data_IF_785943065564
#
_entry.id   IF_785943065564
#
_cell.length_a   1.000
_cell.length_b   1.000
_cell.length_c   1.000
_cell.angle_alpha   90.00
_cell.angle_beta   90.00
_cell.angle_gamma   90.00
#
_symmetry.space_group_name_H-M   'P 1'
#
loop_
_entity.id
_entity.type
_entity.pdbx_description
1 polymer ?
#
# COMPACT_ATOMS: atom_id res chain seq x y z
N UNK A 1 -84.04 -2.92 14.03
CA UNK A 1 -85.12 -2.30 12.84
C UNK A 1 -85.52 -2.73 11.46
N UNK A 2 -86.31 -3.87 11.46
CA UNK A 2 -87.39 -3.47 10.90
C UNK A 2 -87.67 -3.70 9.22
N UNK A 3 -87.58 -4.53 8.21
CA UNK A 3 -89.54 -5.46 8.12
C UNK A 3 -88.78 -6.07 7.02
N UNK A 4 -88.99 -7.58 6.77
CA UNK A 4 -90.24 -8.16 6.06
C UNK A 4 -90.58 -7.89 4.89
N UNK A 5 -90.68 -8.67 4.09
CA UNK A 5 -92.11 -9.54 3.67
C UNK A 5 -91.85 -9.92 2.03
N UNK A 6 -92.03 -11.20 1.83
CA UNK A 6 -93.21 -12.00 1.59
C UNK A 6 -93.09 -12.37 0.11
N UNK A 7 -92.82 -13.72 0.17
CA UNK A 7 -93.18 -15.29 -0.63
C UNK A 7 -94.98 -14.45 -1.24
N UNK A 8 -94.87 -15.27 -2.40
CA UNK A 8 -95.14 -16.57 -2.85
C UNK A 8 -95.11 -17.38 -3.95
N UNK A 9 -94.78 -18.39 -4.74
CA UNK A 9 -95.02 -19.61 -4.76
C UNK A 9 -95.62 -19.25 -6.58
N UNK A 10 -95.09 -20.21 -7.16
CA UNK A 10 -95.75 -21.00 -7.99
C UNK A 10 -95.25 -22.16 -8.90
N UNK A 11 -95.52 -23.15 -8.49
CA UNK A 11 -95.14 -24.55 -9.54
C UNK A 11 -95.39 -24.37 -10.28
N UNK A 12 -94.78 -25.48 -11.79
CA UNK A 12 -95.24 -26.27 -12.41
C UNK A 12 -94.12 -26.93 -12.70
N UNK A 13 -94.80 -28.20 -12.30
CA UNK A 13 -93.94 -29.43 -12.82
C UNK A 13 -94.10 -29.74 -14.69
N UNK A 14 -92.91 -29.97 -15.40
CA UNK A 14 -93.34 -31.10 -16.56
C UNK A 14 -92.01 -31.86 -16.65
N UNK A 15 -92.16 -33.29 -16.33
CA UNK A 15 -91.77 -34.43 -16.43
C UNK A 15 -91.16 -34.73 -18.08
N UNK A 16 -90.16 -35.55 -18.20
CA UNK A 16 -89.10 -36.11 -19.40
C UNK A 16 -88.20 -35.74 -19.73
N UNK A 17 -86.95 -36.64 -20.28
CA UNK A 17 -86.12 -37.05 -20.88
C UNK A 17 -84.82 -37.39 -20.69
N UNK A 18 -85.09 -38.90 -20.33
CA UNK A 18 -84.07 -39.77 -19.81
C UNK A 18 -83.48 -39.55 -21.13
N UNK A 19 -81.84 -39.37 -21.17
CA UNK A 19 -81.07 -39.97 -22.69
C UNK A 19 -79.54 -40.35 -21.92
N UNK A 20 -79.64 -41.44 -20.93
CA UNK A 20 -77.68 -42.07 -20.72
C UNK A 20 -77.28 -42.36 -22.03
N UNK A 21 -76.31 -41.28 -22.61
CA UNK A 21 -75.26 -41.10 -23.77
C UNK A 21 -74.41 -41.31 -22.54
N UNK A 22 -73.36 -42.86 -22.66
CA UNK A 22 -72.40 -43.35 -22.00
C UNK A 22 -71.53 -42.71 -23.17
N UNK A 23 -70.92 -41.42 -22.77
CA UNK A 23 -69.82 -40.68 -23.53
C UNK A 23 -68.63 -41.42 -23.32
N UNK A 24 -68.21 -41.89 -24.18
CA UNK A 24 -67.01 -42.67 -24.46
C UNK A 24 -65.83 -41.76 -24.42
N UNK A 25 -65.50 -41.56 -23.51
CA UNK A 25 -64.11 -40.70 -23.87
C UNK A 25 -62.93 -41.40 -24.53
N UNK A 26 -62.43 -40.24 -25.57
CA UNK A 26 -61.58 -40.83 -26.53
C UNK A 26 -60.51 -41.14 -25.16
N UNK A 27 -60.25 -42.03 -25.42
CA UNK A 27 -58.44 -42.60 -25.22
C UNK A 27 -57.49 -42.34 -25.75
N UNK A 28 -57.03 -40.93 -25.88
CA UNK A 28 -55.92 -40.32 -26.22
C UNK A 28 -55.14 -40.97 -25.47
N UNK A 29 -54.38 -42.07 -26.21
CA UNK A 29 -53.49 -42.71 -26.16
C UNK A 29 -52.30 -41.31 -26.43
N UNK A 30 -51.51 -41.33 -25.50
CA UNK A 30 -50.43 -40.02 -25.84
C UNK A 30 -49.62 -40.24 -27.54
N UNK A 31 -49.78 -39.69 -28.35
CA UNK A 31 -48.99 -39.60 -29.27
C UNK A 31 -47.71 -39.65 -29.46
N UNK A 32 -47.17 -40.70 -29.30
CA UNK A 32 -45.58 -40.84 -29.17
C UNK A 32 -45.17 -39.73 -30.35
N UNK A 33 -44.47 -38.80 -29.86
CA UNK A 33 -43.92 -37.64 -31.16
C UNK A 33 -42.89 -38.31 -31.93
N UNK A 34 -43.01 -38.92 -32.90
CA UNK A 34 -41.93 -39.16 -33.55
C UNK A 34 -41.26 -38.03 -34.57
N UNK A 35 -40.11 -37.83 -33.92
CA UNK A 35 -39.24 -36.94 -34.72
C UNK A 35 -39.10 -37.40 -36.05
N UNK A 36 -39.36 -36.85 -37.26
CA UNK A 36 -39.28 -37.65 -38.37
C UNK A 36 -37.81 -36.97 -38.84
N UNK A 37 -36.98 -37.37 -39.70
CA UNK A 37 -35.85 -37.26 -40.28
C UNK A 37 -35.10 -36.05 -40.49
N UNK A 38 -35.99 -35.09 -40.92
CA UNK A 38 -35.68 -33.81 -41.14
C UNK A 38 -35.63 -33.36 -40.10
N UNK A 39 -36.03 -33.05 -39.03
CA UNK A 39 -36.32 -32.64 -37.48
C UNK A 39 -34.97 -33.13 -36.84
N UNK A 40 -34.69 -34.29 -36.54
CA UNK A 40 -33.68 -34.77 -36.36
C UNK A 40 -32.32 -33.97 -36.57
N UNK A 41 -32.35 -33.48 -38.09
CA UNK A 41 -30.97 -32.34 -38.40
C UNK A 41 -31.68 -31.50 -37.46
N UNK A 42 -32.37 -30.70 -36.91
CA UNK A 42 -32.59 -29.46 -37.16
C UNK A 42 -32.38 -29.90 -35.09
N UNK A 43 -32.27 -30.61 -34.24
CA UNK A 43 -32.69 -30.54 -33.16
C UNK A 43 -31.90 -30.82 -32.40
N UNK A 44 -30.91 -30.63 -31.50
CA UNK A 44 -29.73 -30.77 -30.79
C UNK A 44 -30.93 -31.61 -29.64
N UNK A 45 -30.44 -32.69 -29.09
CA UNK A 45 -31.04 -33.25 -27.57
C UNK A 45 -29.74 -33.34 -26.86
N UNK A 46 -29.99 -31.98 -25.40
CA UNK A 46 -28.89 -32.64 -24.52
C UNK A 46 -29.58 -32.63 -23.20
N UNK A 47 -28.41 -33.41 -22.41
CA UNK A 47 -28.60 -34.44 -21.42
C UNK A 47 -28.75 -32.86 -19.69
N UNK A 48 -30.04 -32.61 -19.30
CA UNK A 48 -29.95 -31.51 -17.89
C UNK A 48 -29.46 -32.18 -16.90
N UNK A 49 -27.86 -31.81 -16.66
CA UNK A 49 -27.54 -31.76 -15.79
C UNK A 49 -27.30 -30.83 -14.36
N UNK A 50 -27.64 -31.45 -13.22
CA UNK A 50 -27.20 -30.61 -12.28
C UNK A 50 -25.94 -30.28 -11.91
N UNK A 51 -25.60 -28.99 -12.55
CA UNK A 51 -24.60 -27.72 -12.18
C UNK A 51 -24.51 -27.34 -10.92
N UNK A 52 -23.05 -27.29 -9.68
CA UNK A 52 -23.26 -25.93 -9.04
C UNK A 52 -23.29 -24.84 -9.93
N UNK A 53 -24.14 -23.71 -9.51
CA UNK A 53 -24.04 -22.22 -10.08
C UNK A 53 -22.94 -21.53 -9.16
N UNK A 54 -21.84 -21.23 -9.89
CA UNK A 54 -20.87 -20.46 -8.91
C UNK A 54 -21.21 -19.21 -9.38
N UNK A 55 -21.42 -18.42 -8.56
CA UNK A 55 -21.63 -17.04 -8.84
C UNK A 55 -20.57 -16.21 -8.82
N UNK A 56 -19.77 -15.85 -9.97
CA UNK A 56 -18.74 -14.85 -10.64
C UNK A 56 -18.63 -13.52 -10.65
N UNK A 57 -18.73 -13.01 -8.97
CA UNK A 57 -18.28 -11.31 -9.02
C UNK A 57 -16.85 -10.63 -9.76
N UNK A 58 -17.47 -10.01 -10.99
CA UNK A 58 -16.34 -9.44 -11.53
C UNK A 58 -16.51 -7.70 -11.30
N UNK A 59 -14.96 -7.17 -10.39
CA UNK A 59 -14.51 -6.53 -10.37
C UNK A 59 -13.32 -5.56 -11.15
N UNK A 60 -13.58 -4.25 -11.28
CA UNK A 60 -12.38 -3.49 -11.76
C UNK A 60 -11.77 -3.50 -10.76
N UNK A 61 -10.20 -3.04 -11.08
CA UNK A 61 -8.67 -3.20 -9.81
C UNK A 61 -8.26 -2.39 -10.48
N UNK A 62 -6.78 -1.80 -9.60
CA UNK A 62 -5.82 -1.35 -10.20
C UNK A 62 -4.99 -1.69 -9.38
N UNK A 63 -3.29 -2.35 -10.05
CA UNK A 63 -1.75 -2.93 -9.30
C UNK A 63 -1.90 -1.62 -8.67
N UNK A 64 -1.13 -1.84 -7.73
CA UNK A 64 -0.46 -0.69 -6.93
C UNK A 64 0.57 -1.41 -6.15
N UNK A 65 1.82 -0.58 -5.60
CA UNK A 65 2.92 -1.51 -4.62
C UNK A 65 2.50 -1.85 -3.43
N UNK A 66 2.70 -2.17 -2.85
CA UNK A 66 2.90 -2.36 -1.53
C UNK A 66 3.70 -1.72 -0.61
N UNK A 67 2.31 -0.64 0.26
CA UNK A 67 2.58 0.16 0.91
C UNK A 67 3.26 0.12 2.10
N UNK A 68 3.16 -0.99 2.85
CA UNK A 68 4.29 -1.49 3.40
C UNK A 68 5.00 -2.23 3.47
N UNK A 69 6.48 -1.58 2.09
CA UNK A 69 6.93 -1.90 1.44
C UNK A 69 7.59 -0.49 0.90
N UNK A 70 7.07 0.52 1.13
CA UNK A 70 7.45 1.81 1.10
C UNK A 70 8.51 2.47 1.82
N UNK A 71 9.23 3.32 1.09
CA UNK A 71 10.23 4.44 2.02
C UNK A 71 10.18 5.53 1.11
N UNK A 72 10.10 6.50 1.60
CA UNK A 72 9.54 8.06 1.51
C UNK A 72 10.52 8.66 2.44
N UNK A 73 11.65 9.63 0.95
CA UNK A 73 12.87 10.01 1.85
C UNK A 73 12.70 11.43 1.55
N UNK A 74 12.89 12.19 2.78
CA UNK A 74 12.48 13.26 2.95
C UNK A 74 14.12 14.13 3.21
N UNK A 75 14.19 15.42 2.78
CA UNK A 75 15.53 15.83 2.95
C UNK A 75 16.05 16.31 4.66
N UNK A 76 16.93 15.98 4.92
CA UNK A 76 17.39 16.42 6.41
C UNK A 76 17.47 17.64 6.91
N UNK A 77 18.35 18.14 5.86
CA UNK A 77 18.99 19.81 5.75
C UNK A 77 18.23 20.44 4.52
N UNK A 78 18.22 21.49 4.92
CA UNK A 78 18.06 22.84 3.55
C UNK A 78 19.39 22.44 2.78
N UNK A 79 19.04 23.43 1.48
CA UNK A 79 20.51 23.09 0.78
C UNK A 79 20.20 22.99 -0.90
N UNK A 80 20.99 23.20 -1.44
CA UNK A 80 20.86 23.63 -3.13
C UNK A 80 21.10 22.00 -3.61
N UNK A 81 20.74 21.23 -4.33
CA UNK A 81 21.26 19.66 -4.94
C UNK A 81 22.23 19.89 -6.05
N UNK A 82 23.12 19.26 -6.18
CA UNK A 82 24.46 19.87 -6.87
C UNK A 82 24.44 18.30 -7.64
N UNK A 83 24.34 16.98 -7.48
CA UNK A 83 24.40 15.77 -7.95
C UNK A 83 23.20 15.02 -7.84
N UNK A 84 22.11 14.72 -8.90
CA UNK A 84 21.13 13.27 -8.53
C UNK A 84 21.81 12.25 -9.47
N UNK A 85 21.90 11.46 -8.59
CA UNK A 85 22.30 10.00 -9.02
C UNK A 85 21.60 8.80 -9.21
N UNK A 86 20.14 9.13 -9.17
CA UNK A 86 19.00 8.22 -8.74
C UNK A 86 17.67 8.79 -10.15
N UNK A 87 17.46 8.11 -11.04
CA UNK A 87 15.79 8.31 -11.56
C UNK A 87 14.84 7.38 -11.28
N UNK A 88 13.61 7.55 -11.66
CA UNK A 88 12.28 7.11 -11.63
C UNK A 88 12.53 5.49 -12.58
N UNK A 89 12.32 4.28 -11.69
CA UNK A 89 12.47 2.96 -12.17
C UNK A 89 13.92 2.58 -12.22
N UNK A 90 14.85 3.44 -11.69
CA UNK A 90 16.16 2.45 -11.15
C UNK A 90 16.27 1.98 -9.93
N UNK A 91 16.70 0.41 -9.96
CA UNK A 91 16.72 -0.30 -9.00
C UNK A 91 18.05 0.36 -7.25
N UNK A 92 17.48 0.67 -6.68
CA UNK A 92 18.93 1.18 -5.27
C UNK A 92 18.24 -0.02 -4.52
N UNK A 93 19.89 -0.24 -3.34
CA UNK A 93 20.39 -1.04 -2.37
C UNK A 93 20.28 0.23 -1.59
N UNK A 94 19.98 -0.34 -0.04
CA UNK A 94 19.89 0.37 0.79
C UNK A 94 20.90 0.81 1.06
N UNK A 95 21.61 2.31 1.55
CA UNK A 95 22.64 2.98 1.81
C UNK A 95 23.29 3.35 0.36
N UNK A 96 22.37 3.18 -0.90
CA UNK A 96 23.42 3.42 -2.52
C UNK A 96 22.70 5.39 -1.95
N UNK A 97 23.52 5.69 -2.83
CA UNK A 97 23.81 7.90 -2.69
C UNK A 97 22.71 7.81 -4.10
N UNK A 98 21.42 8.47 -3.48
CA UNK A 98 20.58 8.96 -4.41
C UNK A 98 20.87 10.62 -5.02
N UNK A 99 21.37 10.94 -3.67
CA UNK A 99 21.44 12.91 -4.34
C UNK A 99 22.32 13.34 -3.33
N UNK A 100 23.25 14.12 -4.33
CA UNK A 100 24.37 14.96 -3.32
C UNK A 100 24.30 16.65 -2.88
N UNK A 101 23.81 16.70 -1.65
CA UNK A 101 23.27 18.17 -1.37
C UNK A 101 24.19 18.91 -0.90
N UNK A 102 24.31 20.26 -1.12
CA UNK A 102 25.08 21.47 -0.81
C UNK A 102 24.29 22.06 0.61
N UNK A 103 24.81 22.02 1.46
CA UNK A 103 23.84 22.76 2.49
C UNK A 103 24.93 23.58 3.50
N UNK A 104 24.20 25.09 3.90
CA UNK A 104 24.84 25.66 4.78
C UNK A 104 24.78 25.29 6.13
N UNK A 105 23.91 24.49 6.84
CA UNK A 105 24.07 23.75 8.07
C UNK A 105 25.20 22.67 8.14
N UNK A 106 25.30 21.85 7.03
CA UNK A 106 26.52 21.20 7.08
C UNK A 106 27.64 21.91 7.06
N UNK A 107 27.81 22.98 6.91
CA UNK A 107 28.93 23.86 7.04
C UNK A 107 29.21 24.30 7.82
N UNK A 108 27.89 24.94 9.03
CA UNK A 108 27.83 24.86 10.59
C UNK A 108 28.89 23.89 11.25
N UNK A 109 27.98 22.82 10.90
CA UNK A 109 29.03 21.46 11.65
C UNK A 109 29.77 20.92 11.39
N UNK A 110 30.64 21.37 10.35
CA UNK A 110 31.67 21.69 9.93
C UNK A 110 32.90 21.88 10.69
N UNK A 111 32.49 23.82 11.05
CA UNK A 111 33.06 24.53 11.57
C UNK A 111 33.06 24.09 13.24
N UNK A 112 32.01 23.64 13.82
CA UNK A 112 31.63 23.14 14.87
C UNK A 112 32.95 21.87 15.18
N UNK A 113 33.24 21.07 14.27
CA UNK A 113 33.99 19.47 13.97
C UNK A 113 34.78 20.21 14.28
N UNK A 114 35.53 21.34 13.37
CA UNK A 114 36.73 22.15 13.41
C UNK A 114 37.38 22.19 15.28
N UNK A 115 36.23 23.01 15.39
CA UNK A 115 36.36 24.23 16.80
C UNK A 115 36.95 22.69 17.81
N UNK A 116 36.08 22.02 18.00
CA UNK A 116 35.84 21.05 18.72
C UNK A 116 37.62 20.32 19.27
N UNK A 117 37.75 20.08 17.62
CA UNK A 117 38.94 19.33 17.58
C UNK A 117 40.46 20.18 18.09
N UNK A 118 39.90 21.25 18.06
CA UNK A 118 41.40 22.40 18.57
C UNK A 118 41.29 22.64 19.64
N UNK A 119 40.17 22.29 20.41
CA UNK A 119 39.70 22.09 21.69
C UNK A 119 40.24 21.19 22.30
N UNK A 120 40.41 20.26 22.13
CA UNK A 120 40.88 18.62 22.27
C UNK A 120 42.39 18.41 22.14
N UNK A 121 42.78 18.99 21.41
CA UNK A 121 44.16 19.61 20.81
C UNK A 121 44.80 20.20 22.36
N UNK A 122 44.16 21.24 22.30
CA UNK A 122 44.99 22.26 23.42
C UNK A 122 44.51 21.40 24.80
N UNK A 123 43.34 21.10 24.98
CA UNK A 123 43.40 19.81 26.51
C UNK A 123 44.40 19.51 26.70
N UNK A 124 44.51 18.45 25.68
CA UNK A 124 45.45 17.54 25.56
C UNK A 124 46.99 18.03 25.84
N UNK A 125 47.15 18.74 25.27
CA UNK A 125 48.84 19.53 25.72
C UNK A 125 48.80 20.19 27.30
N UNK A 126 47.51 20.51 27.45
CA UNK A 126 47.59 21.17 28.91
C UNK A 126 47.90 20.26 30.30
N UNK A 127 46.54 19.19 29.72
CA UNK A 127 46.78 18.12 30.21
C UNK A 127 48.38 17.74 30.41
N UNK A 128 49.29 17.58 29.17
CA UNK A 128 50.81 16.90 29.53
C UNK A 128 51.63 17.70 29.98
N UNK A 129 51.27 19.07 30.38
CA UNK A 129 52.21 20.39 30.96
C UNK A 129 51.96 19.83 32.20
N UNK A 130 50.29 19.97 32.53
CA UNK A 130 50.21 20.04 34.03
C UNK A 130 50.99 18.57 34.46
N UNK A 131 50.77 17.67 33.95
CA UNK A 131 51.72 16.38 34.62
C UNK A 131 52.96 16.66 34.79
N UNK A 132 53.80 17.23 33.53
CA UNK A 132 54.97 17.48 33.88
C UNK A 132 55.16 18.73 34.72
N UNK A 133 54.29 19.23 35.15
CA UNK A 133 54.49 20.10 36.26
C UNK A 133 54.35 19.64 37.51
N UNK A 134 53.35 18.66 37.59
CA UNK A 134 53.19 17.55 39.03
C UNK A 134 54.26 17.19 39.34
N UNK A 135 55.02 16.12 38.47
CA UNK A 135 55.87 15.31 38.58
C UNK A 135 57.32 15.88 38.93
N UNK A 136 57.69 17.24 38.32
CA UNK A 136 58.42 18.64 38.98
C UNK A 136 58.20 19.04 40.15
N UNK A 137 56.93 18.51 40.60
CA UNK A 137 56.22 19.58 42.36
C UNK A 137 55.98 20.71 42.19
N UNK A 138 55.37 20.90 40.45
CA UNK A 138 55.41 22.64 40.81
C UNK A 138 53.72 22.88 40.35
N UNK A 139 53.21 21.83 40.30
CA UNK A 139 51.42 21.48 40.35
C UNK A 139 50.86 20.52 41.30
N UNK A 140 49.59 21.22 41.74
CA UNK A 140 49.13 20.27 42.63
C UNK A 140 47.93 19.16 41.99
N UNK A 141 47.24 18.14 42.70
CA UNK A 141 46.32 17.15 42.42
C UNK A 141 44.91 17.99 42.00
N UNK A 142 45.32 18.82 42.73
CA UNK A 142 43.71 19.82 42.37
C UNK A 142 44.01 20.27 39.99
N UNK A 143 45.20 20.92 40.16
CA UNK A 143 45.35 21.22 38.83
C UNK A 143 45.54 20.07 37.91
N UNK A 144 45.86 18.81 38.51
CA UNK A 144 46.12 17.54 37.33
C UNK A 144 44.34 16.89 37.41
N UNK A 145 43.65 16.98 38.68
CA UNK A 145 42.07 16.81 38.15
C UNK A 145 41.58 17.82 37.66
N UNK A 146 41.90 19.16 37.42
CA UNK A 146 41.12 20.04 36.45
C UNK A 146 41.42 20.20 35.05
N UNK A 147 42.54 19.90 34.59
CA UNK A 147 42.98 19.50 33.58
C UNK A 147 42.56 18.15 33.12
N UNK A 148 42.43 17.12 33.44
CA UNK A 148 41.89 16.23 33.26
C UNK A 148 40.45 16.26 32.99
N UNK A 149 39.54 16.62 34.13
CA UNK A 149 38.09 17.05 33.60
C UNK A 149 38.06 17.96 32.50
N UNK A 150 38.95 18.87 32.18
CA UNK A 150 39.20 19.36 30.32
C UNK A 150 39.17 18.75 29.61
N UNK A 151 40.20 18.03 29.50
CA UNK A 151 40.22 17.17 28.77
C UNK A 151 39.46 15.86 28.03
N UNK A 152 38.72 15.43 29.05
CA UNK A 152 37.40 14.31 29.37
C UNK A 152 36.16 15.19 28.89
N UNK A 153 36.02 16.44 28.55
CA UNK A 153 34.93 17.16 28.20
C UNK A 153 34.92 17.12 26.87
N UNK A 154 36.54 17.91 26.65
CA UNK A 154 37.02 18.52 25.02
C UNK A 154 36.68 16.77 24.28
N UNK A 155 37.64 15.48 24.78
CA UNK A 155 36.69 14.13 24.44
C UNK A 155 35.32 13.83 24.02
N UNK A 156 34.39 14.24 24.84
CA UNK A 156 33.26 14.28 24.73
C UNK A 156 32.09 14.70 23.88
N UNK A 157 33.14 16.31 23.91
CA UNK A 157 32.12 17.07 22.10
C UNK A 157 32.49 16.83 21.33
N UNK A 158 34.17 16.54 21.18
CA UNK A 158 34.57 16.06 19.61
C UNK A 158 33.47 14.80 19.08
N UNK A 159 33.75 13.59 19.96
CA UNK A 159 33.01 12.77 19.76
C UNK A 159 31.74 12.94 19.75
N UNK A 160 30.86 13.88 20.39
CA UNK A 160 29.01 13.85 20.06
C UNK A 160 29.65 14.66 18.30
N UNK A 161 30.04 15.45 18.22
CA UNK A 161 30.14 15.56 16.62
C UNK A 161 30.46 14.95 15.70
N UNK A 162 31.29 14.05 15.79
CA UNK A 162 31.54 12.61 15.06
C UNK A 162 30.59 11.57 15.26
N UNK A 163 29.65 12.10 16.31
CA UNK A 163 28.28 11.14 15.81
C UNK A 163 27.52 11.74 14.79
N UNK A 164 27.50 13.12 14.98
CA UNK A 164 25.87 14.15 13.96
C UNK A 164 26.49 13.41 12.94
N UNK A 165 28.11 13.56 12.32
CA UNK A 165 28.84 13.29 11.25
C UNK A 165 28.10 11.92 10.58
N UNK A 166 28.06 10.93 11.24
CA UNK A 166 27.85 9.64 11.19
C UNK A 166 26.71 9.29 10.67
N UNK A 167 26.01 9.94 11.61
CA UNK A 167 23.93 9.95 11.85
C UNK A 167 23.63 10.16 10.18
N UNK A 168 24.24 11.74 10.19
CA UNK A 168 23.77 12.26 9.02
C UNK A 168 24.08 11.89 7.21
N UNK A 169 25.50 11.14 7.63
CA UNK A 169 26.22 10.91 6.42
C UNK A 169 26.97 12.26 5.57
N UNK A 170 27.38 12.83 6.23
CA UNK A 170 27.94 14.11 5.50
C UNK A 170 29.60 13.85 5.24
N UNK A 171 29.69 14.49 4.06
CA UNK A 171 30.69 14.11 3.23
C UNK A 171 32.27 14.99 3.46
N UNK A 172 32.19 16.29 4.33
CA UNK A 172 32.57 17.14 4.21
C UNK A 172 32.68 18.29 3.04
N UNK A 173 33.18 19.12 2.97
CA UNK A 173 32.50 20.61 1.91
C UNK A 173 31.65 21.07 2.09
N UNK A 174 30.58 21.10 3.46
CA UNK A 174 29.44 21.43 3.12
C UNK A 174 28.36 20.99 2.45
N UNK A 175 28.50 19.54 1.95
CA UNK A 175 27.51 18.51 1.51
C UNK A 175 27.39 16.74 2.58
N UNK A 176 26.10 16.84 2.13
CA UNK A 176 25.47 15.37 2.62
C UNK A 176 25.00 14.95 1.41
N UNK A 177 25.34 13.45 1.47
CA UNK A 177 24.69 12.11 0.93
C UNK A 177 22.87 11.96 1.31
N UNK A 178 22.18 11.63 0.25
CA UNK A 178 21.23 11.19 0.81
C UNK A 178 20.91 10.17 0.43
N UNK A 179 20.48 8.95 1.26
CA UNK A 179 20.83 7.95 0.92
C UNK A 179 19.62 6.84 0.64
N UNK A 180 19.24 6.00 0.11
CA UNK A 180 18.04 5.12 0.31
C UNK A 180 18.08 4.05 1.64
N UNK A 181 17.27 4.30 2.26
CA UNK A 181 16.66 3.76 3.73
C UNK A 181 16.69 2.23 3.59
N UNK A 182 16.35 1.96 2.22
CA UNK A 182 15.61 0.21 2.16
C UNK A 182 16.44 0.18 0.29
N UNK A 183 16.10 -1.41 -0.36
CA UNK A 183 16.37 -1.72 -1.62
C UNK A 183 14.80 -1.73 -2.36
N UNK A 184 15.05 -1.43 -3.29
CA UNK A 184 14.01 -1.25 -4.21
C UNK A 184 14.03 -0.31 -5.71
N UNK A 185 12.88 -0.40 -5.87
CA UNK A 185 12.90 0.65 -6.93
C UNK A 185 12.10 1.99 -6.58
N UNK A 186 13.23 3.16 -7.46
CA UNK A 186 12.14 4.03 -7.42
C UNK A 186 10.94 4.23 -8.09
N UNK A 187 9.91 4.72 -7.14
CA UNK A 187 8.59 5.16 -8.14
C UNK A 187 8.21 6.48 -8.26
N UNK A 188 9.00 7.56 -7.37
CA UNK A 188 8.47 8.55 -7.42
C UNK A 188 9.62 9.21 -7.22
N UNK A 189 9.80 10.07 -7.63
CA UNK A 189 10.75 11.67 -7.58
C UNK A 189 10.25 12.78 -7.65
N UNK A 190 10.21 13.60 -6.73
CA UNK A 190 10.24 15.07 -6.62
C UNK A 190 11.60 15.94 -6.83
N UNK A 191 12.38 15.74 -7.04
CA UNK A 191 13.92 16.47 -6.70
C UNK A 191 14.34 16.55 -8.44
N UNK A 192 15.04 17.34 -8.37
CA UNK A 192 15.51 17.88 -9.73
C UNK A 192 17.04 18.61 -9.30
N UNK A 193 18.14 18.57 -10.22
CA UNK A 193 19.57 19.05 -9.80
C UNK A 193 19.39 20.63 -9.72
N UNK A 194 19.86 21.11 -8.81
CA UNK A 194 19.76 22.72 -9.04
C UNK A 194 18.55 23.04 -7.89
N UNK A 195 17.76 22.39 -7.71
CA UNK A 195 16.71 22.88 -6.68
C UNK A 195 17.39 23.13 -5.37
N UNK A 196 16.60 24.12 -4.80
CA UNK A 196 16.50 24.91 -3.24
C UNK A 196 16.02 23.99 -2.48
N UNK A 197 16.19 23.15 -1.99
CA UNK A 197 15.53 22.27 -0.41
C UNK A 197 15.73 23.37 0.21
N UNK A 198 14.26 23.42 1.26
CA UNK A 198 14.09 24.53 2.93
C UNK A 198 14.18 23.63 3.76
N UNK A 199 14.03 23.57 5.29
CA UNK A 199 14.46 22.91 5.73
C UNK A 199 13.19 22.29 6.51
N UNK A 200 12.20 23.42 5.89
CA UNK A 200 10.55 22.76 6.87
C UNK A 200 9.89 22.57 5.16
N UNK A 201 10.41 21.53 4.33
CA UNK A 201 9.74 21.46 3.51
C UNK A 201 9.17 19.28 3.84
N UNK A 202 7.89 19.35 3.93
CA UNK A 202 7.10 18.34 4.28
C UNK A 202 7.57 16.99 2.81
N UNK A 203 7.70 17.78 1.87
CA UNK A 203 7.55 17.11 0.37
C UNK A 203 8.60 15.96 0.27
N UNK A 204 8.35 14.37 0.08
CA UNK A 204 9.20 13.29 -0.27
C UNK A 204 10.35 14.16 -1.61
N UNK A 205 11.24 13.94 -1.51
CA UNK A 205 12.29 13.97 -2.40
C UNK A 205 12.16 12.63 -3.41
N UNK A 206 11.86 11.29 -2.45
CA UNK A 206 11.67 10.10 -3.21
C UNK A 206 10.93 8.88 -2.96
N UNK A 207 10.34 8.29 -3.74
CA UNK A 207 9.26 6.86 -3.14
C UNK A 207 10.48 6.01 -3.63
N UNK A 208 10.37 4.92 -2.45
CA UNK A 208 11.19 3.83 -3.27
C UNK A 208 10.08 2.73 -2.80
N UNK A 209 9.96 1.71 -3.55
CA UNK A 209 9.12 0.48 -3.21
C UNK A 209 10.23 -0.67 -3.69
N UNK A 210 9.87 -1.64 -3.08
CA UNK A 210 9.63 -3.49 -3.10
C UNK A 210 8.72 -3.86 -4.34
N UNK A 211 9.11 -3.97 -5.89
CA UNK A 211 8.22 -4.51 -6.06
C UNK A 211 8.12 -6.19 -6.15
N UNK A 212 9.14 -6.90 -5.27
CA UNK A 212 8.83 -7.83 -5.27
C UNK A 212 6.97 -8.62 -5.26
N UNK A 213 6.63 -8.40 -4.69
CA UNK A 213 5.13 -7.77 -3.98
C UNK A 213 4.17 -6.66 -4.63
N UNK A 214 3.44 -7.26 -4.93
CA UNK A 214 2.69 -5.80 -5.83
C UNK A 214 0.62 -6.21 -4.96
N UNK A 215 0.09 -5.41 -4.61
CA UNK A 215 -1.67 -5.10 -4.70
C UNK A 215 -2.50 -4.91 -6.00
N UNK A 216 -3.61 -5.41 -5.79
CA UNK A 216 -4.65 -4.99 -6.62
C UNK A 216 -5.52 -4.45 -5.36
N UNK A 217 -6.01 -3.31 -5.73
CA UNK A 217 -6.58 -2.58 -5.06
C UNK A 217 -7.93 -2.97 -6.21
N UNK A 218 -8.96 -3.59 -5.88
CA UNK A 218 -10.05 -3.42 -6.48
C UNK A 218 -11.74 -2.54 -6.00
N UNK A 219 -12.37 -2.35 -6.85
CA UNK A 219 -13.35 -1.17 -6.41
C UNK A 219 -14.76 -2.25 -6.33
N UNK A 220 -14.86 -2.59 -5.02
CA UNK A 220 -16.50 -3.25 -5.16
C UNK A 220 -17.74 -2.60 -4.60
N UNK A 221 -18.63 -2.29 -5.47
CA UNK A 221 -20.08 -1.78 -5.27
C UNK A 221 -20.40 -1.96 -4.06
N UNK A 222 -21.35 -0.84 -3.15
CA UNK A 222 -21.98 -1.46 -1.93
C UNK A 222 -22.96 -2.59 -2.15
N UNK A 223 -24.22 -2.70 -3.05
CA UNK A 223 -24.96 -3.53 -2.94
C UNK A 223 -23.87 -5.25 -2.89
N UNK A 224 -22.89 -5.59 -3.71
CA UNK A 224 -22.14 -6.55 -3.42
C UNK A 224 -20.96 -6.69 -2.56
N UNK A 225 -20.77 -6.13 -1.80
CA UNK A 225 -19.56 -6.05 -0.85
C UNK A 225 -20.19 -7.32 0.57
N UNK A 226 -21.02 -7.69 0.58
CA UNK A 226 -21.66 -8.85 0.95
C UNK A 226 -21.44 -9.97 0.61
N UNK A 227 -20.95 -10.12 -0.78
CA UNK A 227 -20.64 -11.67 -1.60
C UNK A 227 -19.03 -11.64 -1.25
N UNK A 228 -18.27 -10.73 -0.80
CA UNK A 228 -16.75 -10.26 -0.74
C UNK A 228 -16.12 -10.79 0.79
N UNK A 229 -15.32 -11.43 0.75
CA UNK A 229 -14.90 -11.81 2.03
C UNK A 229 -13.49 -11.90 2.42
N UNK A 230 -12.72 -11.70 3.56
CA UNK A 230 -11.48 -12.11 3.04
C UNK A 230 -10.58 -13.26 2.97
N UNK A 231 -9.86 -13.88 2.77
CA UNK A 231 -9.19 -14.90 2.32
C UNK A 231 -9.93 -15.36 0.79
N UNK A 232 -11.12 -14.80 0.75
CA UNK A 232 -11.63 -15.65 -1.22
C UNK A 232 -10.48 -15.44 -2.23
N UNK A 233 -10.41 -16.31 -3.26
CA UNK A 233 -9.54 -16.92 -4.22
C UNK A 233 -10.19 -15.51 -4.87
N UNK A 234 -9.18 -14.97 -6.01
CA UNK A 234 -9.55 -14.55 -6.96
C UNK A 234 -8.72 -14.67 -8.33
N UNK A 235 -9.19 -14.40 -9.63
CA UNK A 235 -8.36 -14.49 -10.83
C UNK A 235 -8.37 -13.26 -11.10
N UNK A 236 -6.90 -12.39 -11.66
CA UNK A 236 -7.02 -11.49 -11.88
C UNK A 236 -6.43 -11.55 -13.34
N UNK A 237 -7.06 -11.12 -14.26
CA UNK A 237 -6.45 -10.60 -15.94
C UNK A 237 -6.04 -9.26 -15.91
N UNK A 238 -5.15 -8.89 -16.53
CA UNK A 238 -4.63 -7.36 -17.18
C UNK A 238 -4.69 -7.04 -18.36
N UNK A 239 -4.95 -6.20 -18.71
CA UNK A 239 -4.58 -5.33 -20.04
C UNK A 239 -3.27 -5.62 -20.77
N UNK A 240 -2.30 -5.79 -20.11
CA UNK A 240 -0.30 -5.61 -20.41
C UNK A 240 -0.52 -7.35 -20.68
N UNK A 241 -1.59 -8.18 -20.32
CA UNK A 241 -1.08 -9.41 -20.40
C UNK A 241 -2.03 -10.32 -20.28
N UNK A 242 -3.08 -10.25 -21.53
CA UNK A 242 -4.35 -10.85 -21.74
C UNK A 242 -4.43 -12.36 -21.65
N UNK A 243 -3.32 -12.74 -22.24
CA UNK A 243 -3.12 -14.39 -22.31
C UNK A 243 -2.93 -15.00 -20.75
N UNK A 244 -2.33 -13.87 -20.07
CA UNK A 244 -2.39 -14.56 -18.27
C UNK A 244 -2.84 -14.11 -17.02
N UNK A 245 -2.93 -15.28 -16.62
CA UNK A 245 -4.39 -14.99 -15.33
C UNK A 245 -2.86 -15.51 -14.23
N UNK A 246 -3.62 -14.60 -13.52
CA UNK A 246 -2.70 -14.22 -11.69
C UNK A 246 -4.01 -15.05 -10.95
N UNK A 247 -3.72 -15.59 -10.14
CA UNK A 247 -4.43 -15.83 -9.06
C UNK A 247 -3.41 -15.11 -7.92
N UNK A 248 -4.86 -14.67 -7.17
CA UNK A 248 -4.50 -13.63 -6.09
C UNK A 248 -5.69 -14.28 -4.87
N UNK A 249 -5.60 -13.47 -3.60
CA UNK A 249 -6.23 -13.84 -2.48
C UNK A 249 -6.67 -12.20 -1.56
N UNK A 250 -8.10 -12.40 -1.34
CA UNK A 250 -8.39 -11.12 -1.13
C UNK A 250 -7.73 -10.90 0.29
N UNK A 251 -7.08 -9.79 0.76
CA UNK A 251 -6.32 -10.06 2.60
C UNK A 251 -7.13 -9.11 3.01
N UNK A 252 -7.73 -7.88 2.87
CA UNK A 252 -8.29 -7.26 3.69
C UNK A 252 -9.43 -6.31 2.76
N UNK A 253 -10.47 -6.03 2.95
CA UNK A 253 -11.57 -5.56 2.79
C UNK A 253 -12.23 -4.17 3.65
N UNK A 254 -11.47 -3.13 2.81
CA UNK A 254 -11.92 -1.35 3.75
C UNK A 254 -13.64 -1.04 3.51
N UNK A 255 -13.65 -0.91 4.98
CA UNK A 255 -15.35 -0.92 5.33
C UNK A 255 -15.50 0.84 4.94
N UNK A 256 -14.70 1.34 4.46
CA UNK A 256 -14.62 3.02 4.04
C UNK A 256 -15.35 3.14 2.73
N UNK A 257 -16.40 3.83 2.66
CA UNK A 257 -16.99 3.91 1.05
C UNK A 257 -16.68 5.13 1.00
N UNK A 258 -16.46 5.19 -0.20
CA UNK A 258 -16.12 5.92 -1.18
C UNK A 258 -17.06 7.26 -1.43
N UNK A 259 -17.41 7.97 -1.51
CA UNK A 259 -18.54 8.91 -1.50
C UNK A 259 -19.03 9.02 -2.90
N UNK A 260 -17.89 9.54 -4.21
CA UNK A 260 -17.34 9.93 -4.98
C UNK A 260 -18.29 8.61 -6.01
N UNK A 261 -17.29 7.61 -6.12
CA UNK A 261 -17.43 6.13 -6.73
C UNK A 261 -18.47 5.34 -6.05
N UNK A 262 -19.02 5.61 -4.82
CA UNK A 262 -20.30 4.64 -4.13
C UNK A 262 -19.61 3.16 -4.01
N UNK A 263 -18.11 2.99 -3.72
CA UNK A 263 -17.55 2.00 -3.88
C UNK A 263 -16.80 1.76 -2.57
N UNK A 264 -16.47 0.44 -1.85
CA UNK A 264 -15.44 0.33 -1.23
C UNK A 264 -14.04 -0.55 -1.75
N UNK A 265 -13.29 -0.45 -1.24
CA UNK A 265 -12.19 -1.14 -1.73
C UNK A 265 -11.68 -2.59 -1.11
N UNK A 266 -11.24 -2.97 -1.72
CA UNK A 266 -10.76 -4.44 -1.44
C UNK A 266 -9.49 -5.06 -1.80
N UNK A 267 -8.48 -5.13 -1.24
CA UNK A 267 -7.39 -5.48 -1.28
C UNK A 267 -6.76 -7.03 -1.45
N UNK A 268 -5.76 -7.11 -2.81
CA UNK A 268 -5.69 -8.55 -3.34
C UNK A 268 -4.19 -8.60 -3.07
N UNK A 269 -3.92 -10.04 -2.47
CA UNK A 269 -2.15 -10.15 -2.56
C UNK A 269 -2.44 -11.53 -3.82
#
# INVERSE_FOLDING_TARGET
MNWNKFLPCILLTTVLGACSGKGEQPNVEPTALCLTDSLLRIVSVDTVHVQEVIDELTLNGRVTFNENQVAHVYPMFGGTVTELKAEIGDYVRKGDVLAVIRSGEVADYEKQLKEAEQQLLLARRNMDATLDMYNSGMASDKDVLQAKQELTSAEAEERRIKEIFSIYHFSGDAFYQLKSPVSGFIVEKQISRDMQLRPDQSEELFTISGLSDVWVMADVYESDISKVSEGASVRISTLAYPDKMFAGTIDKVYHLLNSESKTMNVRIK
#
